data_IF_559254711607
#
_entry.id   IF_559254711607
#
_cell.length_a   1.000
_cell.length_b   1.000
_cell.length_c   1.000
_cell.angle_alpha   90.00
_cell.angle_beta   90.00
_cell.angle_gamma   90.00
#
_symmetry.space_group_name_H-M   'P 1'
#
loop_
_entity.id
_entity.type
_entity.pdbx_description
1 polymer ?
#
# COMPACT_ATOMS: atom_id res chain seq x y z
N UNK A 1 1.00 -16.35 -7.02
CA UNK A 1 0.78 -15.26 -6.45
C UNK A 1 -0.34 -15.21 -5.54
N UNK A 2 -0.24 -15.04 -4.33
CA UNK A 2 -1.62 -14.99 -3.50
C UNK A 2 -2.33 -14.33 -3.57
N UNK A 3 -4.08 -14.16 -3.50
CA UNK A 3 -4.87 -13.08 -2.98
C UNK A 3 -4.43 -12.53 -2.52
N UNK A 4 -4.05 -12.30 -1.17
CA UNK A 4 -3.22 -11.49 0.13
C UNK A 4 -2.13 -10.57 -0.39
N UNK A 5 -0.88 -11.30 -1.22
CA UNK A 5 -0.01 -10.80 -1.89
C UNK A 5 -0.58 -9.79 -3.30
N UNK A 6 -1.69 -10.00 -4.15
CA UNK A 6 -2.17 -8.99 -4.84
C UNK A 6 -2.63 -8.13 -4.25
N UNK A 7 -3.90 -8.00 -2.93
CA UNK A 7 -4.57 -7.53 -2.40
C UNK A 7 -3.23 -6.04 -1.80
N UNK A 8 -1.98 -6.67 -1.25
CA UNK A 8 -1.47 -5.61 -0.52
C UNK A 8 -1.02 -5.11 -1.90
N UNK A 9 -0.03 -5.61 -2.42
CA UNK A 9 0.11 -4.74 -3.94
C UNK A 9 -0.26 -3.98 -4.45
N UNK A 10 -1.45 -3.78 -4.55
CA UNK A 10 -2.16 -3.29 -5.22
C UNK A 10 -2.50 -1.53 -4.12
N UNK A 11 -3.22 -2.39 -3.43
CA UNK A 11 -3.24 -1.27 -2.37
C UNK A 11 -1.91 -0.28 -1.66
N UNK A 12 -1.02 -0.97 -1.69
CA UNK A 12 0.12 -0.42 -1.08
C UNK A 12 0.87 0.41 -2.60
N UNK A 13 0.79 -0.08 -3.72
CA UNK A 13 1.02 0.93 -4.95
C UNK A 13 0.18 1.84 -5.28
N UNK A 14 -0.98 2.28 -4.61
CA UNK A 14 -2.40 3.25 -4.43
C UNK A 14 -1.64 4.23 -3.91
N UNK A 15 -1.18 3.70 -2.58
CA UNK A 15 -0.74 4.79 -1.49
C UNK A 15 0.34 5.16 -1.53
N UNK A 16 1.72 4.63 -2.23
CA UNK A 16 3.29 4.66 -2.50
C UNK A 16 3.11 5.57 -3.86
N UNK A 17 2.60 5.64 -4.12
CA UNK A 17 2.86 6.31 -5.78
C UNK A 17 1.96 7.71 -5.68
N UNK A 18 2.54 8.14 -6.75
CA UNK A 18 1.78 9.26 -7.62
C UNK A 18 1.04 9.02 -8.13
N UNK A 19 -0.02 9.34 -8.38
CA UNK A 19 -1.44 8.82 -8.97
C UNK A 19 -0.80 8.74 -11.16
N UNK A 20 -0.11 9.80 -11.07
CA UNK A 20 0.38 9.83 -12.95
C UNK A 20 1.77 9.32 -12.21
N UNK A 21 2.13 8.39 -11.78
CA UNK A 21 2.84 7.48 -12.08
C UNK A 21 3.39 6.55 -13.16
N UNK A 22 3.97 6.12 -14.06
CA UNK A 22 3.67 5.31 -15.41
C UNK A 22 3.63 3.69 -14.86
N UNK A 23 4.01 3.32 -13.82
CA UNK A 23 3.78 1.92 -13.23
C UNK A 23 2.35 1.84 -12.74
N UNK A 24 1.67 3.20 -12.66
CA UNK A 24 -0.05 3.01 -11.84
C UNK A 24 -1.12 2.68 -13.44
N UNK A 25 -0.37 3.48 -14.56
CA UNK A 25 -0.99 3.13 -16.06
C UNK A 25 -2.16 1.66 -16.08
N UNK A 26 -1.20 0.56 -15.76
CA UNK A 26 -1.89 -0.36 -16.39
C UNK A 26 -3.17 -0.49 -14.86
N UNK A 27 -3.06 -0.35 -13.99
CA UNK A 27 -4.03 -0.49 -12.91
C UNK A 27 -5.26 0.33 -12.68
N UNK A 28 -4.89 1.71 -13.11
CA UNK A 28 -6.18 2.70 -13.64
C UNK A 28 -6.46 2.41 -14.54
N UNK A 29 -6.11 1.90 -15.18
CA UNK A 29 -6.68 0.77 -17.10
C UNK A 29 -7.86 0.05 -16.38
N UNK A 30 -7.10 -1.01 -15.75
CA UNK A 30 -7.80 -1.81 -14.84
C UNK A 30 -9.18 -1.60 -14.41
N UNK A 31 -9.28 -0.70 -13.49
CA UNK A 31 -9.96 -0.11 -12.74
C UNK A 31 -11.35 0.92 -13.56
N UNK A 32 -10.73 1.49 -14.66
CA UNK A 32 -12.11 1.79 -15.38
C UNK A 32 -12.71 0.97 -16.43
N UNK A 33 -11.69 -0.18 -16.67
CA UNK A 33 -12.62 -1.07 -17.55
C UNK A 33 -13.62 -1.90 -16.50
N UNK A 34 -13.25 -2.12 -15.04
CA UNK A 34 -13.94 -2.60 -14.71
C UNK A 34 -13.68 -3.90 -14.36
N UNK A 35 -12.07 -4.20 -15.14
CA UNK A 35 -11.57 -5.56 -14.72
C UNK A 35 -10.78 -5.95 -13.42
N UNK A 36 -10.85 -4.92 -12.53
CA UNK A 36 -10.46 -4.89 -11.04
C UNK A 36 -10.94 -6.56 -10.26
N UNK A 37 -12.38 -6.21 -10.62
CA UNK A 37 -13.24 -7.21 -9.99
C UNK A 37 -12.56 -8.88 -10.05
N UNK A 38 -12.67 -9.27 -11.28
CA UNK A 38 -11.83 -10.44 -11.63
C UNK A 38 -10.60 -10.82 -11.24
N UNK A 39 -10.28 -9.97 -10.41
CA UNK A 39 -8.58 -10.18 -9.77
C UNK A 39 -8.84 -9.58 -8.12
N UNK A 40 -9.85 -9.72 -7.69
CA UNK A 40 -10.23 -9.02 -6.49
C UNK A 40 -10.58 -10.13 -5.93
N UNK A 41 -9.72 -11.10 -4.32
CA UNK A 41 -10.36 -11.71 -3.94
C UNK A 41 -11.75 -11.16 -2.63
N UNK A 42 -11.60 -10.21 -2.76
CA UNK A 42 -12.99 -10.01 -2.02
C UNK A 42 -14.18 -9.73 -2.42
N UNK A 43 -15.50 -9.80 -1.65
CA UNK A 43 -16.86 -9.60 -2.26
C UNK A 43 -17.27 -8.46 -1.87
N UNK A 44 -16.58 -7.76 -2.83
CA UNK A 44 -17.23 -6.00 -2.69
C UNK A 44 -17.83 -4.99 -4.46
N UNK A 45 -18.41 -6.17 -5.02
CA UNK A 45 -18.80 -5.36 -6.17
C UNK A 45 -19.40 -3.93 -6.17
N UNK A 46 -19.99 -3.77 -5.14
CA UNK A 46 -20.99 -2.15 -5.02
C UNK A 46 -19.50 -1.06 -4.82
N UNK A 47 -18.41 -1.15 -4.19
CA UNK A 47 -17.13 -0.43 -3.90
C UNK A 47 -16.71 -0.41 -5.21
N UNK A 48 -16.20 -1.68 -5.55
CA UNK A 48 -15.41 -1.30 -6.83
C UNK A 48 -15.95 -0.72 -8.29
N UNK A 49 -17.51 -1.14 -8.42
CA UNK A 49 -18.28 -0.33 -9.41
C UNK A 49 -18.09 1.10 -8.70
N UNK A 50 -18.60 1.39 -7.93
CA UNK A 50 -18.33 2.63 -7.21
C UNK A 50 -16.79 3.51 -7.47
N UNK A 51 -16.11 2.93 -7.19
CA UNK A 51 -14.43 3.51 -7.73
C UNK A 51 -14.27 3.30 -9.53
N UNK A 52 -14.35 2.00 -10.37
CA UNK A 52 -14.90 2.58 -11.37
C UNK A 52 -15.08 3.63 -12.49
N UNK A 53 -16.35 4.24 -11.71
CA UNK A 53 -17.19 5.06 -12.19
C UNK A 53 -16.77 6.39 -11.53
N UNK A 54 -15.60 6.71 -10.46
CA UNK A 54 -15.49 7.35 -10.39
C UNK A 54 -14.03 7.79 -9.85
N UNK A 55 -13.02 7.33 -11.20
CA UNK A 55 -11.81 7.32 -11.49
C UNK A 55 -11.52 8.89 -12.73
N UNK A 56 -11.70 9.86 -12.41
CA UNK A 56 -11.52 10.73 -12.76
C UNK A 56 -9.89 11.10 -12.32
N UNK A 57 -8.80 11.19 -13.21
CA UNK A 57 -7.19 11.04 -12.52
C UNK A 57 -7.01 12.54 -12.14
N UNK A 58 -7.59 13.69 -12.62
CA UNK A 58 -7.66 15.16 -12.96
C UNK A 58 -7.61 15.01 -10.99
N UNK A 59 -8.91 14.68 -10.96
CA UNK A 59 -9.41 14.45 -9.13
C UNK A 59 -8.61 13.82 -8.25
N UNK A 60 -8.23 12.88 -8.99
CA UNK A 60 -7.32 11.67 -7.79
C UNK A 60 -6.36 12.29 -7.52
N UNK A 61 -5.33 13.04 -8.43
CA UNK A 61 -4.10 13.50 -8.29
C UNK A 61 -4.45 14.90 -7.51
N UNK A 62 -5.42 15.76 -7.59
CA UNK A 62 -5.46 16.80 -6.58
C UNK A 62 -5.69 16.19 -4.74
N UNK A 63 -6.22 15.36 -4.77
CA UNK A 63 -6.74 14.72 -3.67
C UNK A 63 -5.59 13.81 -2.68
N UNK A 64 -5.05 13.31 -3.82
CA UNK A 64 -3.72 12.75 -3.21
C UNK A 64 -2.69 13.73 -2.88
N UNK A 65 -2.54 15.20 -3.50
CA UNK A 65 -1.78 15.94 -2.78
C UNK A 65 -1.95 16.32 -1.95
N UNK A 66 -3.57 16.76 -1.57
CA UNK A 66 -4.20 17.20 -0.65
C UNK A 66 -3.59 16.30 1.04
N UNK A 67 -4.09 15.28 0.33
CA UNK A 67 -3.73 14.05 1.70
C UNK A 67 -2.23 13.89 1.76
N UNK A 68 -2.11 13.83 0.93
CA UNK A 68 -0.13 13.01 1.47
C UNK A 68 0.88 13.77 1.13
N UNK A 69 0.90 14.71 0.58
CA UNK A 69 1.96 15.25 -0.20
C UNK A 69 2.06 16.88 0.78
N UNK A 70 3.48 16.79 1.40
CA UNK A 70 3.74 18.10 1.89
C UNK A 70 3.85 18.06 3.24
N UNK A 71 4.30 18.85 3.88
CA UNK A 71 4.68 18.92 5.72
C UNK A 71 2.92 19.15 5.97
N UNK A 72 2.27 19.73 5.74
CA UNK A 72 0.64 20.41 5.66
C UNK A 72 -0.14 19.37 5.36
N UNK A 73 0.50 17.99 4.76
CA UNK A 73 -0.72 16.88 4.19
C UNK A 73 -1.54 17.00 5.08
N UNK A 74 -2.97 16.53 4.87
CA UNK A 74 -3.90 16.42 5.76
C UNK A 74 -4.26 14.80 6.53
N UNK A 75 -3.66 14.39 5.96
CA UNK A 75 -3.33 12.74 6.53
C UNK A 75 -1.81 12.23 6.39
N UNK A 76 -1.39 12.38 7.04
CA UNK A 76 0.50 12.01 7.44
C UNK A 76 0.35 10.03 6.91
N UNK A 77 1.10 10.20 5.39
CA UNK A 77 0.63 8.52 5.54
C UNK A 77 1.79 7.49 6.21
N UNK A 78 2.79 8.51 7.54
CA UNK A 78 3.47 7.34 8.26
C UNK A 78 3.06 7.29 9.56
N UNK A 79 3.04 6.11 9.89
CA UNK A 79 3.07 5.15 11.75
C UNK A 79 3.01 6.33 12.68
N UNK A 80 4.32 6.70 12.63
CA UNK A 80 5.24 7.68 13.46
C UNK A 80 3.88 8.50 13.24
N UNK A 81 3.57 9.63 12.83
CA UNK A 81 2.52 10.59 13.10
C UNK A 81 1.05 9.90 13.87
N UNK A 82 1.46 8.82 13.69
CA UNK A 82 -0.19 8.79 14.60
C UNK A 82 -0.13 7.41 16.28
N UNK A 83 1.19 6.63 16.34
CA UNK A 83 1.43 6.09 17.14
C UNK A 83 2.44 7.30 18.21
N UNK A 84 2.11 7.29 19.47
CA UNK A 84 3.30 7.98 20.56
C UNK A 84 4.17 7.08 21.09
N UNK A 85 5.38 8.00 20.30
CA UNK A 85 6.69 6.96 20.53
C UNK A 85 7.02 6.03 19.64
N UNK A 86 6.71 5.85 18.44
CA UNK A 86 6.45 4.83 17.43
C UNK A 86 7.42 5.46 16.44
N UNK A 87 8.94 4.77 16.03
CA UNK A 87 9.63 5.23 15.19
C UNK A 87 9.87 4.95 13.82
N UNK A 88 10.19 5.38 12.88
CA UNK A 88 10.52 4.69 11.69
C UNK A 88 11.70 3.64 11.36
N UNK A 89 12.52 3.99 12.65
CA UNK A 89 13.69 2.82 12.67
C UNK A 89 13.22 1.49 13.21
N UNK A 90 12.28 1.37 14.38
CA UNK A 90 11.44 -0.06 14.44
C UNK A 90 11.20 -0.70 13.09
N UNK A 91 10.12 -0.03 12.48
CA UNK A 91 10.05 -0.75 11.23
C UNK A 91 11.15 -1.32 10.38
N UNK A 92 12.13 0.13 9.96
CA UNK A 92 13.13 0.24 9.08
C UNK A 92 14.09 -1.25 9.98
N UNK A 93 14.24 -1.80 10.78
CA UNK A 93 15.21 -2.76 11.50
C UNK A 93 14.10 -4.33 11.56
N UNK A 94 12.88 -4.41 11.71
CA UNK A 94 11.82 -5.45 11.52
C UNK A 94 12.17 -5.53 10.14
N UNK A 95 12.04 -4.76 9.23
CA UNK A 95 11.80 -5.25 7.38
C UNK A 95 13.54 -5.86 7.30
N UNK A 96 14.82 -4.80 7.49
CA UNK A 96 15.99 -5.44 7.42
C UNK A 96 16.28 -6.74 8.30
N UNK A 97 16.00 -7.40 8.75
CA UNK A 97 15.85 -8.58 9.86
C UNK A 97 15.31 -9.37 8.82
N UNK A 98 14.11 -9.41 8.28
CA UNK A 98 13.99 -10.19 7.01
C UNK A 98 14.32 -9.92 6.05
N UNK A 99 15.36 -9.51 5.96
CA UNK A 99 16.43 -9.25 4.46
C UNK A 99 15.31 -8.54 3.54
N UNK A 100 14.23 -7.97 3.46
CA UNK A 100 13.76 -6.85 2.41
C UNK A 100 14.54 -5.64 1.95
N UNK A 101 14.97 -5.18 0.84
CA UNK A 101 15.43 -4.77 0.00
C UNK A 101 14.75 -3.07 0.29
N UNK A 102 14.88 -2.70 0.91
CA UNK A 102 14.61 -1.05 1.88
C UNK A 102 15.20 0.10 0.88
N UNK A 103 14.70 1.04 0.47
CA UNK A 103 14.92 2.34 0.21
C UNK A 103 15.61 3.61 1.02
N UNK A 104 15.89 4.31 0.42
CA UNK A 104 16.33 5.61 1.37
C UNK A 104 14.84 6.10 1.71
N UNK A 105 13.84 6.22 1.56
CA UNK A 105 12.63 6.21 1.83
C UNK A 105 12.04 5.90 3.29
N UNK A 106 11.28 6.78 4.04
CA UNK A 106 10.55 6.40 5.52
C UNK A 106 10.13 5.04 4.98
N UNK A 107 10.38 3.89 6.20
CA UNK A 107 10.20 2.55 6.13
C UNK A 107 8.44 2.54 6.87
N UNK A 108 8.49 3.38 7.60
CA UNK A 108 7.18 3.08 8.27
C UNK A 108 5.88 3.86 7.49
N UNK A 109 6.00 4.56 6.11
CA UNK A 109 4.98 4.90 5.23
C UNK A 109 3.72 3.40 5.08
N UNK A 110 2.37 4.07 5.02
CA UNK A 110 1.65 2.59 4.87
C UNK A 110 1.93 1.81 3.33
N UNK A 111 1.76 2.55 2.75
CA UNK A 111 2.10 2.29 1.30
C UNK A 111 3.38 0.83 1.35
N UNK A 112 4.44 1.16 1.90
CA UNK A 112 6.07 0.38 2.39
C UNK A 112 5.29 -0.86 3.05
N UNK A 113 4.59 -0.51 4.53
CA UNK A 113 4.09 -1.40 5.34
C UNK A 113 3.24 -2.93 4.10
N UNK A 114 2.24 -1.94 3.45
CA UNK A 114 1.69 -2.96 2.53
C UNK A 114 2.69 -3.73 1.47
N UNK A 115 3.53 -2.48 0.88
CA UNK A 115 4.67 -3.52 0.13
C UNK A 115 5.22 -4.40 0.60
N UNK A 116 5.63 -3.93 1.87
CA UNK A 116 6.42 -5.13 2.45
C UNK A 116 5.59 -6.70 2.80
N UNK A 117 4.51 -6.40 3.37
CA UNK A 117 3.18 -7.53 3.50
C UNK A 117 3.34 -8.40 1.99
N UNK A 118 3.18 -7.87 1.00
CA UNK A 118 2.79 -8.46 -0.21
C UNK A 118 4.69 -9.01 -0.65
N UNK A 119 6.07 -8.71 0.33
CA UNK A 119 6.73 -9.21 -0.42
C UNK A 119 7.37 -10.21 0.36
N UNK A 120 6.65 -10.33 1.89
CA UNK A 120 7.18 -11.32 3.27
C UNK A 120 5.83 -12.22 2.35
N UNK A 121 4.86 -12.36 2.31
CA UNK A 121 4.15 -13.36 1.48
C UNK A 121 5.09 -14.15 0.37
N UNK A 122 5.57 -13.41 -0.60
CA UNK A 122 6.06 -13.30 -1.91
C UNK A 122 7.11 -14.46 -1.29
N UNK A 123 7.92 -14.20 -0.28
CA UNK A 123 9.63 -15.05 -0.02
C UNK A 123 9.24 -16.69 0.37
N UNK A 124 7.77 -16.95 0.69
CA UNK A 124 7.11 -18.29 1.28
C UNK A 124 7.95 -18.76 2.52
N UNK A 125 8.91 -18.19 3.37
CA UNK A 125 9.38 -18.66 4.39
C UNK A 125 8.53 -19.60 5.55
N UNK A 126 9.23 -20.34 6.09
CA UNK A 126 8.52 -20.71 7.41
C UNK A 126 7.82 -19.93 8.34
N UNK A 127 8.59 -18.76 8.53
CA UNK A 127 7.94 -18.23 9.30
C UNK A 127 7.10 -16.73 8.97
N UNK A 128 7.07 -16.96 7.67
CA UNK A 128 5.71 -15.57 7.47
C UNK A 128 5.20 -15.44 7.44
N UNK A 129 3.57 -16.24 8.21
CA UNK A 129 2.10 -15.85 8.93
C UNK A 129 2.84 -15.14 9.91
N UNK A 130 3.60 -15.59 11.03
CA UNK A 130 3.97 -14.92 12.15
C UNK A 130 4.81 -13.51 11.88
N UNK A 131 5.32 -13.53 10.60
CA UNK A 131 6.18 -12.18 10.07
C UNK A 131 4.88 -11.17 9.77
N UNK A 132 3.47 -11.99 9.05
CA UNK A 132 2.62 -10.46 8.82
C UNK A 132 1.80 -10.49 9.73
N UNK A 133 1.62 -11.28 10.52
CA UNK A 133 0.96 -11.09 11.74
C UNK A 133 1.62 -10.27 13.00
N UNK A 134 3.38 -10.04 12.74
CA UNK A 134 3.68 -9.33 13.99
C UNK A 134 3.77 -7.75 12.83
N UNK A 135 3.60 -7.67 11.73
CA UNK A 135 3.85 -6.73 10.74
C UNK A 135 2.54 -5.67 10.95
N UNK A 136 1.40 -6.49 10.89
CA UNK A 136 -0.06 -5.92 11.19
C UNK A 136 -0.28 -5.51 12.57
N UNK A 137 -0.05 -6.45 13.42
CA UNK A 137 -0.28 -5.98 14.67
C UNK A 137 0.67 -5.29 15.88
N UNK A 138 1.74 -5.15 15.12
CA UNK A 138 2.94 -4.14 16.11
C UNK A 138 3.16 -2.65 15.51
N UNK A 139 3.34 -3.27 14.11
CA UNK A 139 3.82 -1.63 13.24
C UNK A 139 2.50 -1.31 12.17
#
# INVERSE_FOLDING_TARGET
MNEFSILCRVLGSLYYRQPQDPLLVPLFTLIREGKLAANWPLEQDELLTRLQKSCDMAQVSADYNALFIGDECAVPPYRSAWVEDATEAEVRAFLSERGMPLADTPADHIGTLLLAASWLEDQSTEDESEALETLFSEY
#
